data_IF_397823929473
#
_entry.id   IF_397823929473
#
_cell.length_a   1.000
_cell.length_b   1.000
_cell.length_c   1.000
_cell.angle_alpha   90.00
_cell.angle_beta   90.00
_cell.angle_gamma   90.00
#
_symmetry.space_group_name_H-M   'P 1'
#
loop_
_entity.id
_entity.type
_entity.pdbx_description
1 polymer ?
#
# COMPACT_ATOMS: atom_id res chain seq x y z
N UNK A 1 14.26 3.85 7.72
CA UNK A 1 13.32 4.01 7.26
C UNK A 1 11.94 2.83 7.11
N UNK A 2 10.79 3.14 7.60
CA UNK A 2 10.55 1.49 7.17
C UNK A 2 8.81 1.99 7.00
N UNK A 3 7.97 0.37 6.29
CA UNK A 3 6.97 0.84 5.11
C UNK A 3 6.15 -0.07 6.08
N UNK A 4 4.66 -0.02 5.89
CA UNK A 4 3.44 -0.99 6.04
C UNK A 4 2.28 -0.63 4.95
N UNK A 5 1.80 -1.32 4.06
CA UNK A 5 1.14 -1.27 3.18
C UNK A 5 -0.23 -2.20 4.16
N UNK A 6 -1.27 -1.70 4.39
CA UNK A 6 -2.67 -2.33 4.73
C UNK A 6 -3.61 -2.43 3.66
N UNK A 7 -4.34 -3.76 3.26
CA UNK A 7 -5.44 -3.82 2.38
C UNK A 7 -6.45 -4.53 2.98
N UNK A 8 -7.73 -4.38 2.58
CA UNK A 8 -9.01 -5.13 2.88
C UNK A 8 -8.55 -6.63 2.30
N UNK A 9 -8.40 -7.46 2.98
CA UNK A 9 -8.39 -9.04 2.60
C UNK A 9 -9.12 -9.56 1.52
N UNK A 10 -10.38 -8.85 1.40
CA UNK A 10 -12.07 -9.18 0.93
C UNK A 10 -11.58 -8.19 -0.80
N UNK A 11 -11.04 -7.26 -0.31
CA UNK A 11 -10.69 -6.46 -1.46
C UNK A 11 -9.84 -7.21 -2.32
N UNK A 12 -8.78 -7.73 -1.86
CA UNK A 12 -7.59 -8.56 -2.30
C UNK A 12 -7.87 -10.08 -2.94
N UNK A 13 -8.89 -10.66 -2.37
CA UNK A 13 -9.55 -12.15 -2.75
C UNK A 13 -10.49 -12.31 -3.63
N UNK A 14 -11.37 -10.74 -3.98
CA UNK A 14 -12.18 -10.17 -4.54
C UNK A 14 -13.43 -10.91 -4.36
N UNK A 15 -13.59 -11.11 -2.68
CA UNK A 15 -14.44 -11.66 -1.97
C UNK A 15 -15.65 -10.84 -2.04
N UNK A 16 -15.48 -9.42 -2.12
CA UNK A 16 -16.56 -8.18 -2.24
C UNK A 16 -16.95 -8.18 -3.49
N UNK A 17 -16.65 -8.79 -4.65
CA UNK A 17 -17.41 -8.43 -5.82
C UNK A 17 -17.34 -7.68 -6.72
N UNK A 18 -16.16 -6.88 -6.56
CA UNK A 18 -16.03 -5.50 -7.32
C UNK A 18 -14.33 -5.95 -7.76
N UNK A 19 -14.50 -6.18 -8.88
CA UNK A 19 -13.47 -6.35 -10.02
C UNK A 19 -12.37 -5.51 -9.82
N UNK A 20 -12.67 -4.11 -10.02
CA UNK A 20 -12.25 -2.96 -10.27
C UNK A 20 -11.35 -2.79 -8.96
N UNK A 21 -11.77 -2.82 -7.95
CA UNK A 21 -10.82 -2.75 -6.66
C UNK A 21 -10.34 -3.49 -6.26
N UNK A 22 -10.86 -5.12 -7.07
CA UNK A 22 -9.81 -6.09 -6.69
C UNK A 22 -8.33 -6.00 -7.45
N UNK A 23 -8.42 -5.88 -8.26
CA UNK A 23 -7.68 -5.32 -9.65
C UNK A 23 -6.84 -4.10 -8.85
N UNK A 24 -6.96 -3.02 -8.00
CA UNK A 24 -6.59 -1.95 -7.92
C UNK A 24 -5.71 -2.30 -6.75
N UNK A 25 -6.36 -3.09 -5.59
CA UNK A 25 -5.68 -3.75 -4.49
C UNK A 25 -4.85 -4.63 -5.09
N UNK A 26 -4.79 -5.75 -5.61
CA UNK A 26 -3.78 -6.07 -6.30
C UNK A 26 -2.30 -5.80 -6.63
N UNK A 27 -2.51 -4.68 -7.72
CA UNK A 27 -2.06 -3.81 -8.13
C UNK A 27 -0.90 -3.39 -7.02
N UNK A 28 -1.53 -2.53 -5.94
CA UNK A 28 -0.92 -2.18 -4.78
C UNK A 28 -0.12 -3.23 -4.31
N UNK A 29 -0.15 -4.65 -3.66
CA UNK A 29 0.27 -5.39 -3.17
C UNK A 29 1.69 -6.40 -4.19
N UNK A 30 0.97 -6.15 -5.16
CA UNK A 30 2.07 -6.19 -5.81
C UNK A 30 3.83 -5.56 -5.95
N UNK A 31 2.84 -4.15 -5.95
CA UNK A 31 4.51 -2.89 -5.82
C UNK A 31 5.18 -3.19 -4.68
N UNK A 32 4.30 -3.47 -3.96
CA UNK A 32 4.62 -3.33 -2.12
C UNK A 32 5.56 -4.78 -2.33
N UNK A 33 4.95 -5.66 -2.83
CA UNK A 33 6.21 -7.23 -2.62
C UNK A 33 7.31 -6.52 -3.30
N UNK A 34 7.16 -6.17 -4.77
CA UNK A 34 8.34 -6.06 -5.26
C UNK A 34 9.35 -4.69 -4.78
N UNK A 35 9.01 -3.76 -4.04
CA UNK A 35 9.48 -2.68 -3.85
C UNK A 35 10.22 -3.76 -2.14
N UNK A 36 9.81 -4.74 -1.48
CA UNK A 36 9.83 -5.52 -0.52
C UNK A 36 11.28 -6.00 -0.63
N UNK A 37 11.60 -6.47 -2.09
CA UNK A 37 12.64 -7.42 -2.45
C UNK A 37 13.77 -6.60 -3.00
N UNK A 38 13.72 -5.33 -3.16
CA UNK A 38 15.06 -4.35 -3.28
C UNK A 38 14.71 -2.86 -2.33
N UNK A 39 14.04 -3.45 -1.35
CA UNK A 39 14.05 -2.55 -0.16
C UNK A 39 15.39 -1.68 0.30
N UNK A 40 16.57 -2.59 0.08
CA UNK A 40 17.80 -1.70 0.58
C UNK A 40 18.25 -0.82 -0.27
N UNK A 41 18.03 -1.04 -1.69
CA UNK A 41 18.41 -0.22 -2.41
C UNK A 41 17.62 0.99 -2.37
N UNK A 42 16.63 1.27 -1.61
CA UNK A 42 15.80 2.72 -1.57
C UNK A 42 16.00 2.98 -0.10
N UNK A 43 16.83 2.19 1.00
CA UNK A 43 17.30 2.38 2.29
C UNK A 43 16.39 2.12 3.16
N UNK A 44 15.29 1.50 2.69
CA UNK A 44 13.98 0.83 3.86
C UNK A 44 14.44 -0.28 4.38
N UNK A 45 14.45 -0.22 5.70
CA UNK A 45 14.61 -0.79 6.95
C UNK A 45 13.71 -2.66 6.45
N UNK A 46 12.47 -2.08 6.46
CA UNK A 46 11.28 -3.03 6.34
C UNK A 46 10.20 -2.90 5.64
N UNK A 47 9.79 -3.30 5.00
CA UNK A 47 8.40 -3.48 3.96
C UNK A 47 7.36 -4.41 4.54
N UNK A 48 6.09 -3.86 4.97
CA UNK A 48 5.40 -4.77 5.52
C UNK A 48 3.86 -4.70 4.41
N UNK A 49 3.36 -5.93 4.49
CA UNK A 49 1.87 -6.11 3.65
C UNK A 49 1.14 -6.55 4.71
N UNK A 50 0.02 -6.25 5.00
CA UNK A 50 -0.76 -6.30 6.34
C UNK A 50 -2.34 -6.52 5.40
N UNK A 51 -3.20 -7.97 4.96
CA UNK A 51 -3.95 -8.30 4.62
C UNK A 51 -5.20 -7.91 6.04
N UNK A 52 -6.26 -6.77 6.65
CA UNK A 52 -7.09 -7.10 7.08
C UNK A 52 -8.53 -7.46 6.66
N UNK A 53 -9.09 -8.18 7.85
CA UNK A 53 -10.92 -8.77 7.77
C UNK A 53 -11.53 -7.47 8.11
N UNK A 54 -12.73 -7.12 7.50
CA UNK A 54 -13.39 -6.09 7.41
C UNK A 54 -14.08 -6.74 9.25
N UNK A 55 -13.75 -5.75 10.30
CA UNK A 55 -14.44 -5.73 11.75
C UNK A 55 -13.15 -6.34 12.31
N UNK A 56 -11.97 -6.82 11.88
CA UNK A 56 -11.23 -6.91 12.87
C UNK A 56 -10.42 -5.90 13.31
N UNK A 57 -10.17 -5.57 14.51
CA UNK A 57 -9.62 -4.63 14.98
C UNK A 57 -8.30 -4.83 14.77
N UNK A 58 -7.56 -5.47 13.88
CA UNK A 58 -6.53 -5.91 13.32
C UNK A 58 -5.47 -4.68 13.69
N UNK A 59 -4.92 -4.68 14.34
CA UNK A 59 -3.38 -4.35 15.38
C UNK A 59 -2.82 -4.47 14.34
N UNK A 60 -2.14 -3.20 13.48
CA UNK A 60 -0.67 -3.21 12.71
C UNK A 60 0.23 -4.56 12.89
N UNK A 61 0.60 -4.97 12.07
CA UNK A 61 1.30 -6.35 12.56
C UNK A 61 2.36 -5.39 13.50
N UNK A 62 3.21 -4.20 12.38
CA UNK A 62 4.42 -3.91 12.79
C UNK A 62 4.40 -2.20 13.09
N UNK A 63 3.55 -1.62 12.38
CA UNK A 63 3.79 -0.34 12.87
C UNK A 63 2.18 0.60 13.39
N UNK A 64 2.15 0.70 14.72
CA UNK A 64 1.04 0.56 15.49
C UNK A 64 0.00 2.32 14.81
N UNK A 65 -0.31 2.33 13.98
CA UNK A 65 -0.97 3.39 13.02
C UNK A 65 -2.50 2.89 12.56
N UNK A 66 -3.64 3.81 13.02
CA UNK A 66 -4.58 3.59 12.29
C UNK A 66 -5.23 4.77 12.19
N UNK A 67 -6.24 4.47 10.90
CA UNK A 67 -6.87 5.74 10.20
C UNK A 67 -7.98 5.80 10.29
N UNK A 68 -8.94 6.77 10.77
CA UNK A 68 -10.45 7.00 10.51
C UNK A 68 -10.65 8.02 9.43
N UNK A 69 -11.89 7.47 8.16
CA UNK A 69 -12.95 8.37 7.95
C UNK A 69 -13.95 8.81 8.59
N UNK A 70 -14.45 9.90 7.94
CA UNK A 70 -16.31 9.59 8.50
C UNK A 70 -16.53 9.45 6.94
N UNK A 71 -17.94 8.61 7.21
CA UNK A 71 -18.52 8.03 6.27
C UNK A 71 -20.04 8.48 6.45
N UNK A 72 -21.16 9.11 5.74
CA UNK A 72 -22.59 9.02 6.15
C UNK A 72 -22.58 9.63 7.96
N UNK A 73 -21.81 10.24 8.31
CA UNK A 73 -21.87 11.48 10.07
C UNK A 73 -21.59 9.53 10.45
N UNK A 74 -20.84 8.56 10.05
CA UNK A 74 -20.20 7.81 10.84
C UNK A 74 -18.79 7.72 11.15
N UNK A 75 -17.90 7.35 12.42
CA UNK A 75 -16.77 7.13 12.32
C UNK A 75 -16.02 5.67 11.42
N UNK A 76 -15.58 5.35 10.47
CA UNK A 76 -15.26 4.60 9.87
C UNK A 76 -13.63 4.03 10.29
N UNK A 77 -13.29 2.91 10.43
CA UNK A 77 -11.95 2.42 10.18
C UNK A 77 -11.47 2.14 8.84
N UNK A 78 -10.56 2.88 8.40
CA UNK A 78 -9.82 2.72 6.97
C UNK A 78 -9.15 1.18 6.46
N UNK A 79 -9.31 0.49 6.04
CA UNK A 79 -9.03 -0.90 6.36
C UNK A 79 -7.69 -0.96 4.90
N UNK A 80 -7.55 -0.07 3.94
CA UNK A 80 -6.76 0.36 3.54
C UNK A 80 -5.76 1.45 3.81
N UNK A 81 -4.52 1.22 3.50
CA UNK A 81 -3.41 2.55 4.08
C UNK A 81 -2.24 2.40 3.99
N UNK A 82 -1.54 3.23 3.26
CA UNK A 82 -0.02 3.17 3.45
C UNK A 82 0.66 3.82 4.83
N UNK A 83 1.29 3.28 5.19
CA UNK A 83 2.25 4.19 6.27
C UNK A 83 3.47 4.09 6.27
N UNK A 84 4.12 5.24 6.20
CA UNK A 84 5.76 5.34 5.93
C UNK A 84 6.20 5.98 7.39
N UNK A 85 7.18 5.02 8.09
CA UNK A 85 7.70 5.58 9.18
C UNK A 85 9.35 6.35 9.05
N UNK A 86 9.84 7.67 8.99
CA UNK A 86 11.46 7.80 8.93
C UNK A 86 12.44 7.80 10.04
N UNK A 87 13.14 8.10 9.59
CA UNK A 87 14.61 7.60 10.51
C UNK A 87 14.17 8.94 11.87
N UNK A 88 13.08 9.74 11.52
CA UNK A 88 13.23 11.49 13.02
C UNK A 88 12.17 10.25 13.58
N UNK A 89 11.27 9.35 13.12
CA UNK A 89 10.45 8.85 14.28
C UNK A 89 8.96 9.32 13.64
N UNK A 90 9.13 10.48 12.24
CA UNK A 90 7.97 11.14 11.49
C UNK A 90 7.37 9.88 10.90
N UNK A 91 5.89 10.14 10.76
CA UNK A 91 4.70 9.12 10.19
C UNK A 91 3.99 10.41 9.13
N UNK A 92 4.29 9.62 7.76
CA UNK A 92 3.70 9.31 7.02
C UNK A 92 2.24 8.56 6.27
N UNK A 93 1.06 8.94 6.43
CA UNK A 93 0.27 8.21 6.02
C UNK A 93 -0.75 8.49 5.06
N UNK A 94 -1.46 7.81 4.01
CA UNK A 94 -1.55 8.10 2.53
C UNK A 94 -2.96 6.53 2.69
N UNK A 95 -4.11 7.35 2.83
CA UNK A 95 -5.56 6.33 3.58
C UNK A 95 -6.34 6.44 1.93
N UNK A 96 -5.45 6.76 0.48
CA UNK A 96 -6.52 7.22 -0.72
C UNK A 96 -5.50 6.44 -1.56
N UNK A 97 -6.41 5.31 -2.19
CA UNK A 97 -5.73 3.85 -3.09
C UNK A 97 -4.47 4.93 -4.31
N UNK A 98 -5.46 6.36 -4.68
CA UNK A 98 -4.44 7.02 -5.66
C UNK A 98 -3.00 7.33 -4.98
N UNK A 99 -3.67 8.24 -3.82
CA UNK A 99 -1.68 8.46 -3.64
C UNK A 99 -0.84 7.26 -3.01
N UNK A 100 -1.23 5.82 -2.67
CA UNK A 100 -0.91 5.33 -2.23
C UNK A 100 -0.10 4.36 -3.96
N UNK A 101 -1.12 4.10 -4.72
CA UNK A 101 -0.23 4.39 -5.49
C UNK A 101 0.51 4.44 -6.52
N UNK A 102 0.64 5.79 -6.76
CA UNK A 102 1.96 6.86 -6.72
C UNK A 102 3.00 6.84 -5.86
N UNK A 103 2.52 6.71 -4.29
CA UNK A 103 3.36 6.05 -3.83
C UNK A 103 4.64 5.20 -4.28
N UNK A 104 3.87 4.12 -4.24
CA UNK A 104 4.29 2.36 -4.62
C UNK A 104 5.03 3.22 -6.10
N UNK A 105 4.76 3.26 -6.77
CA UNK A 105 5.20 3.75 -8.51
C UNK A 105 6.61 4.38 -8.18
N UNK A 106 6.12 5.27 -7.65
CA UNK A 106 7.23 6.42 -7.08
C UNK A 106 8.52 5.35 -6.90
N UNK A 107 8.59 4.56 -5.80
CA UNK A 107 9.26 3.95 -5.12
C UNK A 107 10.10 2.69 -5.91
N UNK A 108 9.43 2.13 -7.18
CA UNK A 108 9.66 0.75 -8.10
C UNK A 108 10.48 2.24 -8.75
N UNK A 109 10.47 3.34 -9.40
CA UNK A 109 11.01 3.88 -10.35
C UNK A 109 12.25 4.31 -9.75
N UNK A 110 12.64 4.76 -8.64
CA UNK A 110 14.21 4.69 -8.04
C UNK A 110 14.44 3.67 -7.43
N UNK A 111 14.42 2.75 -7.68
CA UNK A 111 14.56 0.88 -7.45
C UNK A 111 15.34 1.23 -8.76
N UNK A 112 14.67 0.92 -10.10
CA UNK A 112 15.07 1.25 -11.21
C UNK A 112 16.35 1.44 -11.78
N UNK A 113 16.07 3.37 -10.92
CA UNK A 113 17.42 3.95 -11.33
C UNK A 113 19.03 3.67 -10.45
N UNK A 114 18.05 2.88 -9.10
CA UNK A 114 19.71 2.52 -8.68
C UNK A 114 20.16 0.74 -8.92
N UNK A 115 19.57 -0.02 -9.52
CA UNK A 115 19.63 -1.55 -10.46
C UNK A 115 20.10 -1.55 -11.66
N UNK A 116 20.34 -2.88 -11.87
CA UNK A 116 20.65 -3.03 -13.76
C UNK A 116 19.00 -4.40 -13.99
N UNK A 117 19.12 -4.34 -13.55
CA UNK A 117 17.38 -5.26 -13.46
C UNK A 117 16.44 -4.50 -13.92
N UNK A 118 15.50 -4.73 -14.56
CA UNK A 118 14.19 -4.32 -14.74
C UNK A 118 13.39 -4.79 -14.02
N UNK A 119 13.01 -3.80 -13.02
CA UNK A 119 12.33 -3.95 -11.73
C UNK A 119 10.73 -3.16 -12.32
N UNK A 120 9.58 -4.40 -12.80
CA UNK A 120 8.92 -3.94 -13.40
C UNK A 120 7.25 -4.89 -12.72
N UNK A 121 6.19 -3.85 -12.70
CA UNK A 121 4.90 -4.07 -12.02
C UNK A 121 4.03 -4.07 -12.99
N UNK A 122 3.26 -5.03 -13.52
CA UNK A 122 2.70 -4.45 -14.62
C UNK A 122 0.52 -3.93 -13.65
N UNK A 123 0.60 -2.80 -13.66
CA UNK A 123 -0.20 -1.70 -13.97
C UNK A 123 -1.69 -2.28 -14.56
N UNK A 124 -2.90 -2.41 -13.91
CA UNK A 124 -3.92 -2.50 -14.43
C UNK A 124 -4.63 -1.69 -14.64
N UNK A 125 -5.38 -1.50 -16.04
CA UNK A 125 -6.05 -0.25 -16.86
C UNK A 125 -6.67 0.47 -15.55
N UNK A 126 -7.23 0.15 -14.48
CA UNK A 126 -8.14 0.57 -13.26
C UNK A 126 -6.98 1.23 -12.28
N UNK A 127 -6.25 0.85 -12.15
CA UNK A 127 -4.80 1.57 -11.12
C UNK A 127 -4.63 2.80 -12.11
N UNK A 128 -4.46 2.69 -13.47
CA UNK A 128 -3.46 3.87 -14.35
C UNK A 128 -4.15 5.07 -14.28
N UNK A 129 -5.74 4.71 -14.46
CA UNK A 129 -6.44 5.85 -14.39
C UNK A 129 -6.68 6.35 -13.25
N UNK A 130 -6.58 5.98 -12.21
CA UNK A 130 -6.09 6.46 -10.72
C UNK A 130 -4.85 7.58 -10.46
N UNK A 131 -3.77 7.33 -11.14
CA UNK A 131 -2.17 8.16 -10.66
C UNK A 131 -2.55 8.50 -12.41
N UNK A 132 -2.72 9.70 -12.68
CA UNK A 132 -2.35 10.60 -14.05
C UNK A 132 -1.37 12.03 -13.65
#
# INVERSE_FOLDING_TARGET
>A
MRMELRVCKHCYTGEHGNEQKTAITKDMVDCAEAIREYKDLISLDAVYITKVEAGDVGGSEELPINVAGIEDDTITLRDTQLVIEDEDESVLVYPEPADILEVLTRNLDQINERTRQDVVVDISADSAELIT
#
